data_IF_652786894630
#
_entry.id   IF_652786894630
#
_cell.length_a   1.000
_cell.length_b   1.000
_cell.length_c   1.000
_cell.angle_alpha   90.00
_cell.angle_beta   90.00
_cell.angle_gamma   90.00
#
_symmetry.space_group_name_H-M   'P 1'
#
loop_
_entity.id
_entity.type
_entity.pdbx_description
1 polymer ?
#
# COMPACT_ATOMS: atom_id res chain seq x y z
N UNK A 1 44.61 -67.55 -21.04
CA UNK A 1 43.76 -66.28 -21.59
C UNK A 1 42.68 -66.72 -20.95
N UNK A 2 42.11 -65.22 -20.77
CA UNK A 2 41.17 -64.85 -19.88
C UNK A 2 40.71 -64.13 -20.56
N UNK A 3 39.20 -64.46 -20.84
CA UNK A 3 38.35 -63.07 -20.96
C UNK A 3 37.64 -62.48 -20.50
N UNK A 4 37.71 -61.56 -20.28
CA UNK A 4 36.65 -60.18 -19.39
C UNK A 4 34.97 -60.06 -20.30
N UNK A 5 34.60 -60.55 -18.76
CA UNK A 5 32.89 -59.91 -19.74
C UNK A 5 32.66 -59.20 -19.12
N UNK A 6 32.03 -57.73 -19.62
CA UNK A 6 31.98 -56.55 -19.38
C UNK A 6 30.15 -56.71 -19.28
N UNK A 7 29.73 -55.99 -18.58
CA UNK A 7 28.41 -56.43 -18.11
C UNK A 7 27.99 -55.14 -18.85
N UNK A 8 26.82 -55.08 -19.89
CA UNK A 8 26.32 -53.93 -20.18
C UNK A 8 25.32 -53.15 -19.65
N UNK A 9 25.01 -51.97 -18.40
CA UNK A 9 24.00 -51.25 -18.32
C UNK A 9 23.00 -50.81 -19.10
N UNK A 10 21.45 -51.54 -19.62
CA UNK A 10 20.89 -50.62 -20.21
C UNK A 10 20.08 -49.16 -19.18
N UNK A 11 20.94 -48.25 -19.56
CA UNK A 11 20.11 -46.69 -19.36
C UNK A 11 18.99 -46.64 -19.92
N UNK A 12 18.12 -47.23 -19.54
CA UNK A 12 16.51 -46.58 -20.17
C UNK A 12 15.24 -46.91 -18.96
N UNK A 13 15.32 -45.69 -18.36
CA UNK A 13 14.24 -46.08 -17.13
C UNK A 13 14.33 -44.61 -16.38
N UNK A 14 14.22 -43.68 -17.10
CA UNK A 14 14.18 -42.12 -16.05
C UNK A 14 13.84 -40.75 -16.62
N UNK A 15 13.01 -40.87 -17.39
CA UNK A 15 12.07 -39.92 -18.26
C UNK A 15 10.88 -39.51 -18.42
N UNK A 16 10.66 -40.00 -17.42
CA UNK A 16 8.90 -40.20 -17.49
C UNK A 16 7.96 -39.15 -15.98
N UNK A 17 8.71 -38.75 -15.15
CA UNK A 17 8.38 -38.52 -14.09
C UNK A 17 8.38 -36.57 -14.05
N UNK A 18 8.23 -35.48 -15.31
CA UNK A 18 8.78 -33.89 -14.91
C UNK A 18 7.26 -33.45 -15.85
N UNK A 19 6.91 -34.31 -16.61
CA UNK A 19 5.60 -33.32 -16.94
C UNK A 19 4.20 -33.41 -17.08
N UNK A 20 4.05 -33.64 -15.51
CA UNK A 20 2.43 -33.67 -14.89
C UNK A 20 2.32 -32.15 -13.89
N UNK A 21 3.55 -31.98 -13.90
CA UNK A 21 3.15 -30.63 -12.90
C UNK A 21 2.45 -29.24 -13.85
N UNK A 22 3.34 -28.94 -15.24
CA UNK A 22 2.92 -28.17 -15.89
C UNK A 22 1.26 -27.81 -16.43
N UNK A 23 0.58 -28.85 -16.79
CA UNK A 23 -0.48 -28.81 -17.03
C UNK A 23 -1.95 -28.24 -16.21
N UNK A 24 -1.38 -28.19 -14.74
CA UNK A 24 -2.37 -27.78 -13.53
C UNK A 24 -2.40 -26.21 -13.92
N UNK A 25 -1.41 -25.51 -13.72
CA UNK A 25 -1.50 -24.26 -14.12
C UNK A 25 -2.07 -23.37 -14.92
N UNK A 26 -1.96 -23.89 -15.89
CA UNK A 26 -3.36 -23.51 -17.60
C UNK A 26 -4.40 -23.57 -17.42
N UNK A 27 -5.13 -24.12 -16.62
CA UNK A 27 -6.43 -24.41 -16.22
C UNK A 27 -7.26 -23.34 -15.71
N UNK A 28 -6.38 -22.65 -14.31
CA UNK A 28 -6.80 -21.38 -13.94
C UNK A 28 -6.79 -20.24 -14.82
N UNK A 29 -5.91 -20.21 -15.83
CA UNK A 29 -6.49 -19.15 -16.85
C UNK A 29 -7.38 -18.35 -17.92
N UNK A 30 -8.52 -19.82 -17.74
CA UNK A 30 -9.46 -19.55 -18.24
C UNK A 30 -10.61 -18.65 -17.29
N UNK A 31 -10.41 -18.99 -16.14
CA UNK A 31 -10.89 -18.27 -14.75
C UNK A 31 -10.92 -16.92 -14.74
N UNK A 32 -10.19 -16.01 -15.29
CA UNK A 32 -9.70 -14.66 -14.96
C UNK A 32 -10.78 -13.59 -15.12
N UNK A 33 -11.34 -13.06 -14.22
CA UNK A 33 -11.58 -12.17 -14.69
C UNK A 33 -11.36 -10.53 -14.46
N UNK A 34 -11.83 -9.71 -15.23
CA UNK A 34 -11.86 -7.98 -14.96
C UNK A 34 -12.47 -8.06 -13.31
N UNK A 35 -11.32 -7.49 -12.57
CA UNK A 35 -11.36 -6.80 -11.16
C UNK A 35 -12.26 -5.95 -11.34
N UNK A 36 -13.54 -5.95 -10.62
CA UNK A 36 -14.33 -3.79 -10.10
C UNK A 36 -12.92 -3.50 -8.59
N UNK A 37 -12.61 -2.26 -9.33
CA UNK A 37 -11.92 -1.84 -8.12
C UNK A 37 -12.69 -0.42 -7.57
N UNK A 38 -12.44 -0.54 -6.67
CA UNK A 38 -13.31 0.60 -5.38
C UNK A 38 -11.95 1.46 -4.53
N UNK A 39 -11.93 2.71 -4.60
CA UNK A 39 -10.64 2.96 -3.97
C UNK A 39 -11.91 4.08 -2.68
N UNK A 40 -11.62 4.37 -1.32
CA UNK A 40 -12.42 5.02 -0.11
C UNK A 40 -10.78 5.73 0.32
N UNK A 41 -11.42 7.30 0.83
CA UNK A 41 -10.89 7.62 1.55
C UNK A 41 -10.90 7.87 2.92
N UNK A 42 -9.89 7.30 4.14
CA UNK A 42 -10.69 6.89 5.30
C UNK A 42 -11.50 8.41 6.34
N UNK A 43 -11.99 8.44 6.88
CA UNK A 43 -12.44 9.35 7.73
C UNK A 43 -11.21 9.92 8.68
N UNK A 44 -11.01 11.14 8.93
CA UNK A 44 -9.88 11.34 9.84
C UNK A 44 -9.75 12.23 10.63
N UNK A 45 -9.31 12.35 11.54
CA UNK A 45 -9.49 12.98 13.25
C UNK A 45 -8.23 13.90 13.09
N UNK A 46 -8.43 14.90 14.14
CA UNK A 46 -7.36 15.63 14.34
C UNK A 46 -6.82 15.92 16.38
N UNK A 47 -5.65 15.46 16.57
CA UNK A 47 -5.56 15.55 17.62
C UNK A 47 -4.81 16.51 18.17
N UNK A 48 -4.42 17.45 19.16
CA UNK A 48 -3.28 18.45 19.89
C UNK A 48 -2.82 17.91 20.83
N UNK A 49 -1.97 18.15 20.80
CA UNK A 49 -1.13 17.98 22.48
C UNK A 49 0.22 18.79 22.50
N UNK A 50 0.35 19.25 23.97
CA UNK A 50 2.13 19.63 24.02
C UNK A 50 2.47 18.62 24.57
N UNK A 51 3.64 18.67 24.12
CA UNK A 51 4.92 17.18 24.84
C UNK A 51 5.54 18.32 26.09
N UNK A 52 5.90 17.23 26.96
CA UNK A 52 6.45 18.21 27.84
C UNK A 52 7.91 18.36 28.18
N UNK A 53 8.30 18.63 27.14
CA UNK A 53 9.69 19.33 26.51
C UNK A 53 9.37 20.26 25.96
N UNK A 54 10.27 21.17 25.72
CA UNK A 54 10.33 22.08 24.82
C UNK A 54 11.02 20.94 23.47
N UNK A 55 10.40 21.70 21.85
CA UNK A 55 10.83 21.04 20.68
C UNK A 55 12.28 21.94 20.27
N UNK A 56 13.35 21.16 20.10
CA UNK A 56 14.55 21.94 19.98
C UNK A 56 15.12 23.14 18.93
N UNK A 57 13.83 22.83 17.47
CA UNK A 57 13.98 23.90 16.67
C UNK A 57 12.73 24.08 15.80
N UNK A 58 11.70 23.59 16.67
CA UNK A 58 10.36 23.96 15.51
C UNK A 58 8.96 24.61 16.77
N UNK A 59 8.15 25.12 16.71
CA UNK A 59 6.82 25.27 17.15
C UNK A 59 6.16 24.72 17.27
N UNK A 60 5.68 24.11 16.24
CA UNK A 60 4.67 23.08 15.94
C UNK A 60 5.36 21.76 15.25
N UNK A 61 4.76 20.55 14.79
CA UNK A 61 4.93 19.43 14.17
C UNK A 61 3.62 18.66 13.78
N UNK A 62 2.97 18.07 12.98
CA UNK A 62 2.00 17.29 12.54
C UNK A 62 2.74 16.12 11.81
N UNK A 63 1.92 14.93 12.77
CA UNK A 63 2.69 13.79 12.86
C UNK A 63 1.20 12.93 12.07
N UNK A 64 1.06 12.73 10.47
CA UNK A 64 0.25 11.85 10.00
C UNK A 64 0.14 10.59 9.60
N UNK A 65 -1.22 10.01 10.40
CA UNK A 65 -0.97 8.29 10.21
C UNK A 65 -1.28 8.52 8.63
N UNK A 66 -1.05 7.45 7.78
CA UNK A 66 -1.60 6.75 6.68
C UNK A 66 -2.21 5.28 6.84
N UNK A 67 -3.23 5.35 6.32
CA UNK A 67 -4.03 4.31 5.85
C UNK A 67 -3.49 3.58 4.68
N UNK A 68 -3.40 2.07 4.52
CA UNK A 68 -2.95 1.82 3.06
C UNK A 68 -4.05 -0.02 3.48
N UNK A 69 -4.62 -0.09 2.99
CA UNK A 69 -5.59 -1.29 3.61
C UNK A 69 -6.09 -1.62 2.40
N UNK A 70 -6.17 -3.05 1.41
CA UNK A 70 -7.02 -3.53 0.32
C UNK A 70 -7.76 -4.51 0.86
N UNK A 71 -8.69 -4.83 0.68
CA UNK A 71 -9.70 -5.91 0.87
C UNK A 71 -9.93 -6.66 -0.72
N UNK A 72 -9.93 -7.84 -0.66
CA UNK A 72 -10.05 -8.39 -2.11
C UNK A 72 -10.86 -9.79 -1.92
N UNK A 73 -12.15 -9.51 -2.20
CA UNK A 73 -13.13 -10.22 -2.79
C UNK A 73 -12.66 -11.04 -3.81
N UNK A 74 -12.53 -12.20 -3.57
CA UNK A 74 -11.82 -13.32 -4.15
C UNK A 74 -13.14 -14.24 -5.35
N UNK A 75 -13.08 -14.50 -6.41
CA UNK A 75 -13.70 -15.25 -7.18
C UNK A 75 -13.35 -16.59 -6.93
N UNK A 76 -13.82 -17.90 -6.38
CA UNK A 76 -13.56 -19.26 -6.17
C UNK A 76 -14.44 -19.98 -7.21
N UNK A 77 -13.51 -20.20 -8.24
CA UNK A 77 -13.84 -21.63 -9.06
C UNK A 77 -13.77 -23.03 -8.45
N UNK A 78 -14.22 -24.21 -8.21
CA UNK A 78 -14.42 -25.58 -7.89
C UNK A 78 -14.09 -25.96 -9.39
N UNK A 79 -12.83 -26.64 -9.42
CA UNK A 79 -12.38 -27.35 -10.72
C UNK A 79 -12.37 -28.89 -10.14
N UNK A 80 -12.03 -29.89 -11.52
CA UNK A 80 -11.76 -31.56 -10.80
C UNK A 80 -11.04 -31.57 -9.79
N UNK A 81 -10.00 -31.28 -9.92
CA UNK A 81 -8.85 -31.64 -8.72
C UNK A 81 -8.43 -30.71 -8.07
N UNK A 82 -9.17 -29.14 -7.42
CA UNK A 82 -9.24 -28.40 -6.76
C UNK A 82 -9.79 -27.08 -7.08
N UNK A 83 -9.56 -26.02 -7.10
CA UNK A 83 -10.20 -24.42 -6.88
C UNK A 83 -9.01 -23.42 -7.65
N UNK A 84 -9.61 -22.95 -8.00
CA UNK A 84 -9.09 -21.46 -8.85
C UNK A 84 -9.70 -20.28 -8.11
N UNK A 85 -8.62 -19.55 -7.73
CA UNK A 85 -8.69 -18.50 -6.71
C UNK A 85 -8.28 -17.34 -7.65
N UNK A 86 -9.27 -16.28 -7.81
CA UNK A 86 -8.78 -14.75 -8.87
C UNK A 86 -9.60 -13.93 -7.95
N UNK A 87 -9.87 -13.08 -8.72
CA UNK A 87 -10.43 -11.60 -7.96
C UNK A 87 -11.17 -11.17 -8.75
N UNK A 88 -12.34 -10.79 -7.85
CA UNK A 88 -13.72 -10.30 -8.31
C UNK A 88 -13.61 -8.68 -7.80
N UNK A 89 -13.10 -8.61 -6.95
CA UNK A 89 -13.15 -6.81 -6.28
C UNK A 89 -12.09 -6.84 -5.13
N UNK A 90 -11.75 -5.46 -5.65
CA UNK A 90 -10.59 -5.14 -4.37
C UNK A 90 -11.18 -4.02 -4.09
N UNK A 91 -11.59 -3.58 -2.83
CA UNK A 91 -12.18 -2.58 -2.05
C UNK A 91 -10.59 -1.84 -1.40
N UNK A 92 -10.25 -0.82 -1.58
CA UNK A 92 -9.07 0.01 -0.97
C UNK A 92 -9.54 1.05 -0.46
N UNK A 93 -8.86 1.03 0.84
CA UNK A 93 -9.22 2.35 1.89
C UNK A 93 -7.71 3.23 1.60
N UNK A 94 -7.48 4.24 1.56
CA UNK A 94 -6.10 5.10 0.95
C UNK A 94 -6.09 6.31 1.38
N UNK A 95 -5.49 6.70 2.31
CA UNK A 95 -5.70 7.92 2.99
C UNK A 95 -4.67 8.50 4.12
N UNK A 96 -5.42 9.29 5.20
CA UNK A 96 -4.95 9.77 6.25
C UNK A 96 -6.07 9.41 7.40
N UNK A 97 -5.92 8.89 8.32
CA UNK A 97 -6.54 8.76 9.61
C UNK A 97 -6.55 9.26 10.56
N UNK A 98 -5.55 9.74 10.97
CA UNK A 98 -5.22 10.82 12.24
C UNK A 98 -4.33 11.75 12.09
N UNK A 99 -4.37 12.84 12.37
CA UNK A 99 -3.32 13.72 12.92
C UNK A 99 -3.29 14.16 14.02
N UNK A 100 -1.63 14.25 14.19
CA UNK A 100 -1.83 14.30 15.58
C UNK A 100 -0.75 15.76 15.59
N UNK A 101 -0.74 16.83 16.15
CA UNK A 101 -0.74 18.05 15.85
C UNK A 101 0.41 17.99 17.30
N UNK A 102 1.35 18.51 17.51
CA UNK A 102 2.23 18.91 18.53
C UNK A 102 2.73 20.25 18.52
N UNK A 103 1.97 21.11 19.15
CA UNK A 103 2.62 22.54 19.76
C UNK A 103 3.36 22.62 20.59
N UNK A 104 4.58 23.19 20.34
CA UNK A 104 5.43 23.65 21.51
C UNK A 104 5.59 24.05 23.00
N UNK A 105 5.44 23.63 23.98
CA UNK A 105 5.04 24.32 25.39
C UNK A 105 5.45 25.42 25.72
N UNK A 106 6.69 26.18 24.86
CA UNK A 106 6.41 27.73 24.72
C UNK A 106 4.99 28.38 24.70
N UNK A 107 4.13 27.92 23.47
CA UNK A 107 3.13 28.53 23.36
C UNK A 107 2.31 27.94 24.43
N UNK A 108 1.72 28.95 24.89
CA UNK A 108 0.69 28.53 25.77
C UNK A 108 -1.06 28.49 25.04
N UNK A 109 -1.89 27.41 25.50
CA UNK A 109 -3.06 27.64 25.15
C UNK A 109 -4.01 28.83 25.23
N UNK A 110 -4.38 29.14 24.33
CA UNK A 110 -5.68 30.28 24.18
C UNK A 110 -4.64 31.61 24.12
N UNK A 111 -3.29 31.71 23.38
CA UNK A 111 -2.66 32.86 23.12
C UNK A 111 -2.28 32.96 21.73
N UNK A 112 -2.22 33.65 21.49
CA UNK A 112 -1.97 34.25 20.29
C UNK A 112 -0.80 33.48 18.99
N UNK A 113 0.25 33.62 19.69
CA UNK A 113 1.17 32.11 19.10
C UNK A 113 0.48 30.84 19.26
N UNK A 114 0.15 30.63 20.52
CA UNK A 114 -0.82 29.03 20.29
C UNK A 114 -1.30 29.09 18.82
N UNK A 115 -2.38 29.98 18.51
CA UNK A 115 -3.38 29.96 17.65
C UNK A 115 -2.53 29.81 16.19
N UNK A 116 -1.14 30.66 16.57
CA UNK A 116 -0.20 31.02 15.07
C UNK A 116 -0.01 29.66 14.52
N UNK A 117 0.33 28.72 15.76
CA UNK A 117 1.34 27.72 15.32
C UNK A 117 0.24 26.54 15.13
N UNK A 118 -0.85 26.43 15.34
CA UNK A 118 -1.85 25.50 15.17
C UNK A 118 -2.60 26.12 13.51
N UNK A 119 -2.53 26.88 13.53
CA UNK A 119 -2.70 27.54 11.87
C UNK A 119 -1.94 26.92 10.74
N UNK A 120 -0.76 27.34 11.32
CA UNK A 120 0.62 26.69 10.55
C UNK A 120 0.57 25.09 10.46
N UNK A 121 0.44 24.92 11.46
CA UNK A 121 0.12 22.71 11.09
C UNK A 121 -0.67 22.56 10.45
N UNK A 122 -2.24 23.11 10.41
CA UNK A 122 -3.54 22.98 9.67
C UNK A 122 -3.17 23.42 8.20
N UNK A 123 -1.62 23.99 8.19
CA UNK A 123 -1.83 23.75 6.22
C UNK A 123 -1.55 23.01 6.02
N UNK A 124 -0.51 22.54 6.94
CA UNK A 124 0.49 20.86 6.59
C UNK A 124 -0.75 20.26 6.71
N UNK A 125 -1.85 19.84 7.77
CA UNK A 125 -2.89 18.99 7.17
C UNK A 125 -3.49 19.14 5.97
N UNK A 126 -3.97 20.41 5.78
CA UNK A 126 -4.39 20.56 4.41
C UNK A 126 -3.66 20.00 2.74
N UNK A 127 -2.58 20.02 3.00
CA UNK A 127 -1.78 19.64 1.81
C UNK A 127 -1.67 18.29 1.98
N UNK A 128 -1.45 17.52 3.16
CA UNK A 128 -1.88 16.06 2.95
C UNK A 128 -3.04 15.46 2.54
N UNK A 129 -4.04 15.67 3.04
CA UNK A 129 -5.14 15.69 2.39
C UNK A 129 -5.25 15.67 1.11
N UNK A 130 -5.02 16.95 0.18
CA UNK A 130 -5.19 17.00 -0.99
C UNK A 130 -3.74 16.64 -1.88
N UNK A 131 -2.75 16.16 -1.29
CA UNK A 131 -2.06 15.11 -2.31
C UNK A 131 -2.93 13.97 -2.44
N UNK A 132 -3.58 13.45 -1.59
CA UNK A 132 -4.44 12.26 -1.89
C UNK A 132 -5.40 12.35 -2.87
N UNK A 133 -6.21 13.46 -2.73
CA UNK A 133 -7.13 14.08 -3.62
C UNK A 133 -6.65 14.12 -4.88
N UNK A 134 -5.48 14.58 -5.20
CA UNK A 134 -4.69 14.70 -6.73
C UNK A 134 -4.41 13.55 -7.29
N UNK A 135 -3.54 12.47 -6.42
CA UNK A 135 -3.92 11.35 -6.93
C UNK A 135 -4.60 9.91 -7.15
N UNK A 136 -5.72 10.70 -6.29
CA UNK A 136 -6.98 9.37 -6.46
C UNK A 136 -7.20 8.71 -8.06
N UNK A 137 -6.57 9.60 -9.24
CA UNK A 137 -7.09 8.96 -10.62
C UNK A 137 -5.65 8.07 -10.74
N UNK A 138 -4.56 8.24 -10.72
CA UNK A 138 -3.49 7.57 -10.62
C UNK A 138 -3.69 6.59 -9.84
N UNK A 139 -4.18 6.27 -8.03
CA UNK A 139 -4.04 5.44 -7.78
C UNK A 139 -5.05 4.40 -8.17
N UNK A 140 -6.25 4.87 -8.65
CA UNK A 140 -7.32 3.70 -8.94
C UNK A 140 -6.83 3.03 -10.20
N UNK A 141 -5.85 3.66 -11.42
CA UNK A 141 -5.36 3.35 -12.52
C UNK A 141 -4.02 2.03 -12.16
N UNK A 142 -3.52 2.74 -11.59
CA UNK A 142 -2.08 1.57 -10.48
C UNK A 142 -3.02 0.27 -10.03
N UNK A 143 -3.65 1.01 -9.11
CA UNK A 143 -4.43 -0.39 -8.96
C UNK A 143 -5.04 -1.51 -9.81
N UNK A 144 -6.05 -0.69 -10.47
CA UNK A 144 -6.41 -1.74 -11.74
C UNK A 144 -5.49 -2.09 -12.83
N UNK A 145 -4.24 -1.55 -13.02
CA UNK A 145 -3.08 -2.35 -13.25
C UNK A 145 -2.73 -3.44 -12.51
N UNK A 146 -2.32 -3.37 -11.22
CA UNK A 146 -1.90 -4.36 -10.58
C UNK A 146 -2.72 -5.39 -10.74
N UNK A 147 -4.16 -5.43 -10.38
CA UNK A 147 -5.21 -6.33 -9.76
C UNK A 147 -5.68 -7.06 -11.25
N UNK A 148 -5.72 -6.30 -12.28
CA UNK A 148 -5.44 -7.05 -14.08
C UNK A 148 -4.43 -7.81 -13.88
N UNK A 149 -3.30 -7.65 -13.21
CA UNK A 149 -1.93 -8.51 -13.80
C UNK A 149 -2.05 -9.58 -12.91
N UNK A 150 -2.27 -10.23 -11.92
CA UNK A 150 -2.59 -11.49 -10.70
C UNK A 150 -3.55 -12.67 -11.83
N UNK A 151 -2.86 -13.21 -12.12
CA UNK A 151 -3.27 -14.56 -12.42
C UNK A 151 -4.16 -15.36 -11.59
N UNK A 152 -5.12 -15.87 -11.61
CA UNK A 152 -6.06 -16.85 -10.64
C UNK A 152 -4.74 -17.86 -10.23
N UNK A 153 -4.92 -18.14 -8.94
CA UNK A 153 -4.54 -19.13 -8.11
C UNK A 153 -4.55 -20.52 -7.94
N UNK A 154 -4.17 -21.66 -8.70
CA UNK A 154 -4.74 -22.37 -8.57
C UNK A 154 -4.15 -23.43 -7.01
N UNK A 155 -4.97 -24.00 -6.31
CA UNK A 155 -4.96 -24.67 -4.89
C UNK A 155 -5.63 -25.84 -4.81
N UNK A 156 -4.90 -26.77 -4.08
CA UNK A 156 -5.84 -28.45 -4.21
C UNK A 156 -6.55 -28.44 -3.03
N UNK A 157 -7.03 -28.09 -1.76
CA UNK A 157 -7.44 -27.83 -0.77
C UNK A 157 -8.39 -26.47 -0.21
N UNK A 158 -9.39 -26.53 0.47
CA UNK A 158 -10.31 -25.04 -0.10
C UNK A 158 -9.37 -24.25 1.40
N UNK A 159 -8.87 -25.64 2.48
CA UNK A 159 -7.58 -25.07 3.72
C UNK A 159 -6.45 -23.61 2.97
N UNK A 160 -6.08 -23.91 1.86
CA UNK A 160 -5.15 -22.89 1.31
C UNK A 160 -5.77 -21.50 0.76
N UNK A 161 -7.14 -21.81 0.49
CA UNK A 161 -7.76 -20.59 -0.22
C UNK A 161 -7.47 -19.39 0.39
N UNK A 162 -7.27 -19.24 2.04
CA UNK A 162 -7.05 -17.79 2.41
C UNK A 162 -5.63 -18.06 2.19
N UNK A 163 -4.60 -18.28 2.10
CA UNK A 163 -3.30 -18.17 1.59
C UNK A 163 -2.70 -17.97 0.14
N UNK A 164 -4.02 -18.25 -0.80
CA UNK A 164 -4.02 -17.62 -2.20
C UNK A 164 -4.41 -16.30 -2.31
N UNK A 165 -5.48 -15.80 -1.68
CA UNK A 165 -6.14 -14.44 -1.08
C UNK A 165 -4.89 -13.65 -0.78
N UNK A 166 -4.36 -13.85 0.29
CA UNK A 166 -2.54 -13.40 0.61
C UNK A 166 -1.71 -13.15 -0.31
N UNK A 167 -1.39 -14.49 -0.79
CA UNK A 167 -0.07 -13.97 -2.01
C UNK A 167 -1.08 -13.14 -3.22
N UNK A 168 -2.21 -13.49 -3.96
CA UNK A 168 -2.66 -11.87 -4.32
C UNK A 168 -2.57 -10.71 -3.88
N UNK A 169 -2.95 -10.37 -2.47
CA UNK A 169 -2.95 -9.09 -2.11
C UNK A 169 -1.27 -8.51 -2.07
N UNK A 170 -0.49 -9.68 -1.41
CA UNK A 170 1.31 -9.64 -1.67
C UNK A 170 1.60 -8.80 -3.11
N UNK A 171 1.07 -9.61 -4.48
CA UNK A 171 1.55 -9.40 -5.48
C UNK A 171 0.68 -7.56 -5.75
N UNK A 172 -0.68 -7.34 -5.58
CA UNK A 172 -0.42 -6.31 -5.86
C UNK A 172 -0.15 -5.35 -5.03
N UNK A 173 0.03 -5.37 -3.93
CA UNK A 173 0.88 -4.48 -3.41
C UNK A 173 2.17 -3.70 -3.62
N UNK A 174 2.88 -5.09 -4.49
CA UNK A 174 4.10 -4.99 -4.87
C UNK A 174 3.99 -5.08 -5.66
N UNK A 175 3.10 -4.58 -7.04
CA UNK A 175 3.14 -4.08 -8.25
C UNK A 175 4.05 -3.26 -8.69
N UNK A 176 4.85 -2.90 -9.61
CA UNK A 176 5.71 -1.89 -10.15
C UNK A 176 4.97 -0.13 -9.93
N UNK A 177 3.63 -0.97 -10.23
CA UNK A 177 2.78 0.97 -10.37
C UNK A 177 2.42 1.61 -8.97
N UNK A 178 2.03 0.37 -8.92
CA UNK A 178 1.62 0.86 -6.75
C UNK A 178 2.64 1.25 -6.29
N UNK A 179 4.11 0.64 -6.22
CA UNK A 179 5.05 1.23 -5.51
C UNK A 179 5.54 2.37 -6.20
N UNK A 180 5.76 2.79 -7.61
CA UNK A 180 5.52 4.08 -8.07
C UNK A 180 4.40 5.13 -7.57
N UNK A 181 3.64 4.61 -7.85
CA UNK A 181 2.21 5.86 -7.22
C UNK A 181 2.60 6.48 -5.45
N UNK A 182 2.86 5.20 -4.44
CA UNK A 182 3.11 5.66 -3.22
C UNK A 182 4.32 6.35 -3.30
N UNK A 183 5.36 6.01 -3.90
CA UNK A 183 6.67 7.11 -3.71
C UNK A 183 6.51 8.28 -4.85
N UNK A 184 5.60 8.66 -5.55
CA UNK A 184 5.02 9.75 -6.23
C UNK A 184 4.58 10.73 -4.98
N UNK A 185 3.41 10.01 -4.64
CA UNK A 185 2.66 10.49 -3.62
C UNK A 185 3.11 11.23 -2.27
N UNK A 186 4.23 10.70 -1.89
CA UNK A 186 4.91 10.92 -0.68
C UNK A 186 6.31 11.75 -1.06
N UNK A 187 6.52 12.10 -2.62
CA UNK A 187 7.85 12.92 -3.03
C UNK A 187 6.48 14.42 -3.06
N UNK A 188 5.59 14.36 -3.33
CA UNK A 188 4.79 15.66 -3.53
C UNK A 188 4.52 16.03 -2.62
N UNK A 189 4.04 15.38 -1.46
CA UNK A 189 4.09 15.56 -0.26
C UNK A 189 5.11 16.09 0.64
N UNK A 190 6.11 15.66 0.42
CA UNK A 190 7.75 16.23 1.11
C UNK A 190 7.44 17.72 0.47
N UNK A 191 7.45 18.25 -0.71
CA UNK A 191 7.83 19.12 -1.66
C UNK A 191 6.49 20.06 -0.74
N UNK A 192 5.23 20.03 -1.27
CA UNK A 192 4.43 20.74 -0.59
C UNK A 192 4.95 21.17 0.85
N UNK A 193 4.94 20.30 1.90
CA UNK A 193 5.09 20.71 3.41
C UNK A 193 6.31 21.89 3.40
N UNK A 194 7.49 21.06 2.74
CA UNK A 194 8.59 22.10 2.58
C UNK A 194 8.45 23.63 2.08
N UNK A 195 7.63 23.53 1.12
CA UNK A 195 7.55 25.13 0.85
C UNK A 195 6.11 25.76 1.83
N UNK A 196 5.64 25.07 2.51
CA UNK A 196 4.21 26.24 3.67
C UNK A 196 5.28 26.26 4.39
N UNK A 197 6.64 26.01 4.64
CA UNK A 197 8.02 26.00 5.76
C UNK A 197 8.81 27.45 5.89
N UNK A 198 8.83 26.78 4.21
CA UNK A 198 9.91 28.22 3.30
C UNK A 198 9.02 29.28 3.71
N UNK A 199 7.80 29.32 2.87
CA UNK A 199 6.45 30.40 3.16
C UNK A 199 6.71 31.62 4.35
N UNK A 200 6.51 30.50 5.29
CA UNK A 200 6.16 31.09 6.44
C UNK A 200 7.72 31.61 7.49
N UNK A 201 8.96 31.25 6.91
CA UNK A 201 10.17 31.89 7.48
C UNK A 201 9.89 32.53 8.50
N UNK A 202 9.19 31.95 9.45
CA UNK A 202 9.07 32.39 11.04
C UNK A 202 7.70 33.83 11.20
N UNK A 203 7.05 33.93 9.76
CA UNK A 203 6.22 35.07 10.31
C UNK A 203 4.55 34.65 10.46
N UNK A 204 4.42 33.60 10.91
CA UNK A 204 3.34 33.32 11.59
C UNK A 204 3.87 34.17 13.07
N UNK A 205 4.72 33.87 13.76
CA UNK A 205 4.63 34.66 15.32
C UNK A 205 4.48 36.31 14.97
N UNK A 206 5.34 36.82 13.86
CA UNK A 206 5.64 37.95 14.05
C UNK A 206 4.65 38.90 14.54
N UNK A 207 3.48 38.62 13.77
CA UNK A 207 1.65 39.02 14.33
C UNK A 207 1.55 39.13 15.45
N UNK A 208 2.02 38.65 16.55
CA UNK A 208 1.55 38.31 17.79
C UNK A 208 2.36 39.20 18.76
N UNK A 209 3.41 39.96 17.90
CA UNK A 209 4.48 40.62 18.88
C UNK A 209 4.52 42.16 18.29
N UNK A 210 2.98 42.87 17.80
CA UNK A 210 2.63 43.65 17.47
C UNK A 210 1.71 44.03 18.41
#
# INVERSE_FOLDING_TARGET
RGGRIVPRFNFITLLACVFSSMAIANDCVSYKMTPKITISVPTWTKEVVQPLDEMDLWHGNVIATMVDNYDIVADITSIEDGFCVGIKQVDAEIGYSNFLVQVDIRHKPNTCSYDAVLAHEDQHIREYLSVIDDFQVGLHNALYSAADSVMPIFVYNSSDIDMAIEEINNKIQSHPEMVIIKQKIKADEEIRNKRIDKNDNGDMLKKCFI
#
